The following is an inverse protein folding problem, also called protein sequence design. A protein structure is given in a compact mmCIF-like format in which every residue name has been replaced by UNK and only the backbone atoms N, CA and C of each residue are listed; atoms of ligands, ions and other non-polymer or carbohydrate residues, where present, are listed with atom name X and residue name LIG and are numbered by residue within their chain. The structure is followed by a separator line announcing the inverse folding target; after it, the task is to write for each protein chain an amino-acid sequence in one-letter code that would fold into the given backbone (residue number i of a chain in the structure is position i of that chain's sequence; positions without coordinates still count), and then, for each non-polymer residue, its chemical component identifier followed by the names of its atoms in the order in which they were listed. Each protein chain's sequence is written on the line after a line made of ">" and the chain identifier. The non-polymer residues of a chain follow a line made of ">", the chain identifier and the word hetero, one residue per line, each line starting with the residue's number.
data_IF_191524625982
#
_entry.id   IF_191524625982
#
_cell.length_a   1.000
_cell.length_b   1.000
_cell.length_c   1.000
_cell.angle_alpha   90.00
_cell.angle_beta   90.00
_cell.angle_gamma   90.00
#
_symmetry.space_group_name_H-M   'P 1'
#
loop_
_entity.id
_entity.type
_entity.pdbx_description
1 polymer ?
#
# COMPACT_ATOMS: atom_id res chain seq x y z
N UNK A 1 -10.49 -12.58 -15.83
CA UNK A 1 -9.67 -10.96 -15.87
C UNK A 1 -9.06 -11.28 -14.19
N UNK A 2 -8.18 -11.35 -14.29
CA UNK A 2 -6.77 -11.19 -13.41
C UNK A 2 -6.56 -9.73 -13.17
N UNK A 3 -6.89 -9.54 -12.02
CA UNK A 3 -6.54 -7.75 -11.44
C UNK A 3 -4.76 -7.75 -10.79
N UNK A 4 -4.14 -7.24 -10.54
CA UNK A 4 -2.95 -6.86 -10.38
C UNK A 4 -2.81 -5.73 -9.39
N UNK A 5 -2.61 -5.92 -8.12
CA UNK A 5 -2.59 -4.77 -7.16
C UNK A 5 -0.88 -4.81 -6.66
N UNK A 6 -0.64 -3.47 -6.29
CA UNK A 6 0.95 -3.64 -5.83
C UNK A 6 0.72 -3.00 -4.07
N UNK A 7 1.80 -3.41 -3.84
CA UNK A 7 1.91 -3.79 -2.45
C UNK A 7 3.50 -3.43 -1.89
N UNK A 8 3.34 -2.56 -1.08
CA UNK A 8 5.07 -2.40 0.22
C UNK A 8 5.09 -2.60 0.90
N UNK A 9 5.49 -3.35 2.04
CA UNK A 9 5.75 -3.21 3.26
C UNK A 9 6.98 -2.06 3.87
N UNK A 10 6.79 -1.44 4.85
CA UNK A 10 7.52 0.00 5.06
C UNK A 10 7.71 -0.59 6.64
N UNK A 11 9.16 -0.23 7.58
CA UNK A 11 9.35 -0.36 8.70
C UNK A 11 9.10 0.90 9.63
N UNK A 12 9.24 1.13 10.58
CA UNK A 12 8.28 2.28 11.78
C UNK A 12 8.72 3.72 11.28
N UNK A 13 10.54 3.86 10.46
CA UNK A 13 10.57 5.06 10.31
C UNK A 13 10.51 5.67 8.96
N UNK A 14 10.92 4.61 7.92
CA UNK A 14 10.54 5.09 6.81
C UNK A 14 9.78 4.77 5.87
N UNK A 15 8.66 5.06 5.68
CA UNK A 15 7.09 4.78 5.26
C UNK A 15 6.96 5.87 4.24
N UNK A 16 8.17 6.00 3.66
CA UNK A 16 8.05 6.54 2.09
C UNK A 16 7.90 5.96 1.14
N UNK A 17 6.71 5.48 0.65
CA UNK A 17 6.77 4.48 -0.68
C UNK A 17 6.35 4.84 -1.74
N UNK A 18 7.36 5.88 -1.87
CA UNK A 18 7.95 6.67 -3.36
C UNK A 18 8.01 5.09 -4.97
N UNK A 19 8.92 4.81 -4.43
CA UNK A 19 8.45 3.34 -5.77
C UNK A 19 7.22 2.81 -6.03
N UNK A 20 6.74 2.98 -5.02
CA UNK A 20 5.48 2.18 -4.99
C UNK A 20 3.99 3.33 -5.78
N UNK A 21 4.08 4.98 -5.69
CA UNK A 21 4.06 5.52 -5.69
C UNK A 21 4.15 5.79 -7.52
N UNK A 22 5.13 6.11 -7.68
CA UNK A 22 5.38 5.76 -9.19
C UNK A 22 5.05 4.65 -9.57
N UNK A 23 5.28 3.54 -9.18
CA UNK A 23 4.78 2.30 -10.17
C UNK A 23 2.66 2.16 -10.40
N UNK A 24 2.67 2.90 -9.32
CA UNK A 24 0.94 3.84 -9.19
C UNK A 24 0.30 4.44 -10.77
N UNK A 25 1.56 5.28 -10.37
CA UNK A 25 1.46 6.39 -11.59
C UNK A 25 1.93 6.07 -13.02
N UNK A 26 2.64 5.13 -13.19
CA UNK A 26 3.12 4.78 -14.67
C UNK A 26 2.13 3.84 -15.02
N UNK A 27 1.36 3.02 -14.42
CA UNK A 27 1.00 1.85 -14.92
C UNK A 27 -1.18 2.02 -14.44
N UNK A 28 -1.40 3.64 -14.17
CA UNK A 28 -2.68 3.81 -14.14
C UNK A 28 -3.49 2.27 -13.47
N UNK A 29 -2.55 1.68 -12.26
CA UNK A 29 -3.02 0.91 -11.53
C UNK A 29 -4.32 0.91 -10.61
N UNK A 30 -4.89 0.35 -9.89
CA UNK A 30 -5.54 0.41 -8.66
C UNK A 30 -4.94 0.52 -7.59
N UNK A 31 -5.84 1.41 -7.22
CA UNK A 31 -5.34 1.66 -5.60
C UNK A 31 -4.21 0.76 -4.51
N UNK A 32 -3.18 0.58 -4.19
CA UNK A 32 -2.17 0.29 -3.84
C UNK A 32 -2.64 -0.01 -2.18
N UNK A 33 -1.43 -0.69 -1.90
CA UNK A 33 -1.14 -0.69 -0.45
C UNK A 33 0.01 -1.00 0.37
N UNK A 34 -0.01 -0.22 1.14
CA UNK A 34 1.19 -0.19 2.25
C UNK A 34 0.87 -0.90 3.44
N UNK A 35 1.76 -1.51 3.79
CA UNK A 35 1.78 -2.32 4.99
C UNK A 35 2.95 -1.93 5.82
N UNK A 36 2.88 -0.86 7.47
CA UNK A 36 3.53 -0.52 8.04
C UNK A 36 3.17 -0.08 9.08
N UNK A 37 3.72 0.27 10.67
CA UNK A 37 3.59 0.30 11.71
C UNK A 37 2.35 1.58 12.05
N UNK A 38 2.12 2.32 11.15
CA UNK A 38 1.24 3.48 11.14
C UNK A 38 -0.37 2.96 11.09
N UNK A 39 -1.17 3.52 11.66
CA UNK A 39 -2.41 3.38 11.72
C UNK A 39 -3.21 3.56 10.24
N UNK A 40 -4.60 2.34 9.98
CA UNK A 40 -4.77 2.65 8.93
C UNK A 40 -4.98 3.51 8.28
N UNK A 41 -5.10 3.89 7.29
CA UNK A 41 -5.43 5.64 6.23
C UNK A 41 -5.57 5.35 4.95
N UNK A 42 -6.95 5.41 4.43
CA UNK A 42 -6.78 5.89 3.60
C UNK A 42 -6.58 7.44 2.69
N UNK A 43 -5.99 6.92 0.89
CA UNK A 43 -5.37 8.07 0.19
C UNK A 43 -6.49 7.43 -0.89
N UNK A 44 -6.23 8.98 -1.96
CA UNK A 44 -6.32 8.27 -3.57
C UNK A 44 -5.79 7.13 -4.53
N UNK A 45 -4.30 7.36 -3.64
CA UNK A 45 -3.72 6.27 -4.77
C UNK A 45 -3.36 4.85 -3.49
N UNK A 46 -3.52 5.15 -2.27
CA UNK A 46 -3.15 4.54 -1.69
C UNK A 46 -3.53 4.18 -0.15
N UNK A 47 -3.53 2.63 0.37
CA UNK A 47 -4.47 2.49 1.82
C UNK A 47 -3.22 2.33 2.36
N UNK A 48 -3.18 2.42 3.19
CA UNK A 48 -1.98 2.10 5.20
C UNK A 48 -2.99 1.11 5.44
N UNK A 49 -1.62 -0.14 5.67
CA UNK A 49 -2.60 -1.34 6.41
C UNK A 49 -1.62 -1.81 8.13
N UNK A 50 -1.86 -1.20 8.88
CA UNK A 50 -1.24 -1.56 9.82
C UNK A 50 -0.66 -2.98 10.14
N UNK A 51 0.45 -2.81 10.46
CA UNK A 51 1.57 -4.31 10.17
C UNK A 51 0.81 -5.47 10.99
N UNK A 52 0.25 -5.13 12.21
CA UNK A 52 -1.03 -6.20 13.05
C UNK A 52 -1.81 -6.44 12.04
N UNK A 53 -3.12 -5.63 11.72
CA UNK A 53 -3.55 -6.08 11.15
C UNK A 53 -3.96 -7.14 9.84
N UNK A 54 -2.78 -7.67 9.28
CA UNK A 54 -2.51 -8.01 7.96
C UNK A 54 -3.73 -9.17 7.63
N UNK A 55 -3.62 -10.09 8.77
CA UNK A 55 -4.20 -11.03 8.79
C UNK A 55 -5.67 -10.94 8.69
N UNK A 56 -6.37 -9.73 9.00
CA UNK A 56 -7.59 -9.30 8.88
C UNK A 56 -8.18 -8.95 7.19
N UNK A 57 -6.78 -8.64 6.18
CA UNK A 57 -7.29 -7.77 5.36
C UNK A 57 -6.64 -8.58 3.60
N UNK A 58 -7.57 -8.32 3.27
CA UNK A 58 -7.92 -8.83 1.31
C UNK A 58 -7.22 -7.78 0.89
N UNK A 59 -5.94 -8.09 -0.30
CA UNK A 59 -5.50 -7.03 -0.48
C UNK A 59 -5.73 -7.48 -2.48
#
# INVERSE_FOLDING_TARGET
>A
MKSIRSLEVKAETNVRAKSLRQFVADNQSPKAFRISMNDYKEEEWVTNVPLYAVDGFVF
#
